data_IF_706009072137
#
_entry.id   IF_706009072137
#
_cell.length_a   1.000
_cell.length_b   1.000
_cell.length_c   1.000
_cell.angle_alpha   90.00
_cell.angle_beta   90.00
_cell.angle_gamma   90.00
#
_symmetry.space_group_name_H-M   'P 1'
#
loop_
_entity.id
_entity.type
_entity.pdbx_description
1 polymer ?
#
# COMPACT_ATOMS: atom_id res chain seq x y z
N UNK A 1 -7.39 13.70 25.39
CA UNK A 1 -8.09 14.09 24.38
C UNK A 1 -8.13 13.09 23.47
N UNK A 2 -9.33 12.63 22.63
CA UNK A 2 -8.98 11.81 21.45
C UNK A 2 -8.72 12.66 20.06
N UNK A 3 -7.54 12.68 19.31
CA UNK A 3 -7.48 13.52 18.37
C UNK A 3 -7.85 12.63 16.76
N UNK A 4 -8.75 13.62 16.10
CA UNK A 4 -8.70 12.61 14.38
C UNK A 4 -7.43 12.97 13.91
N UNK A 5 -6.79 11.81 13.68
CA UNK A 5 -5.19 11.34 12.95
C UNK A 5 -5.46 13.05 11.88
N UNK A 6 -6.40 11.99 10.72
CA UNK A 6 -6.04 13.05 9.37
C UNK A 6 -7.43 12.26 8.35
N UNK A 7 -7.87 13.29 7.81
CA UNK A 7 -8.39 12.69 6.57
C UNK A 7 -8.53 12.77 5.10
N UNK A 8 -8.69 11.70 4.24
CA UNK A 8 -7.93 11.01 3.86
C UNK A 8 -8.87 11.38 2.67
N UNK A 9 -8.74 12.04 1.22
CA UNK A 9 -10.20 12.51 0.45
C UNK A 9 -9.22 12.27 -0.79
N UNK A 10 -9.60 12.35 -1.56
CA UNK A 10 -9.31 12.80 -3.07
C UNK A 10 -10.56 13.61 -4.15
N UNK A 11 -10.16 14.80 -4.76
CA UNK A 11 -10.61 15.50 -5.33
C UNK A 11 -11.92 15.62 -4.84
N UNK A 12 -11.78 15.64 -3.14
CA UNK A 12 -13.00 16.43 -2.43
C UNK A 12 -13.62 15.09 -1.75
N UNK A 13 -13.54 14.08 -2.41
CA UNK A 13 -14.10 12.84 -1.67
C UNK A 13 -13.99 12.15 -0.84
N UNK A 14 -14.18 11.77 0.48
CA UNK A 14 -13.81 11.35 1.52
C UNK A 14 -13.24 9.80 1.12
N UNK A 15 -12.30 8.98 1.21
CA UNK A 15 -11.20 7.75 1.15
C UNK A 15 -11.40 6.75 2.24
N UNK A 16 -12.18 5.54 1.81
CA UNK A 16 -12.86 4.80 2.91
C UNK A 16 -11.20 3.65 3.41
N UNK A 17 -11.48 3.55 4.59
CA UNK A 17 -9.97 2.59 5.25
C UNK A 17 -11.11 1.31 5.87
N UNK A 18 -10.74 0.06 4.76
CA UNK A 18 -11.10 -1.18 5.66
C UNK A 18 -10.13 -2.02 5.98
N UNK A 19 -8.92 -1.51 5.80
CA UNK A 19 -7.47 -2.57 6.27
C UNK A 19 -6.98 -1.96 7.66
N UNK A 20 -6.65 -2.87 8.37
CA UNK A 20 -5.26 -2.12 9.52
C UNK A 20 -4.38 -1.26 8.79
N UNK A 21 -3.95 0.01 9.27
CA UNK A 21 -3.06 0.51 8.95
C UNK A 21 -1.81 0.21 9.58
N UNK A 22 -0.27 -0.25 8.86
CA UNK A 22 1.07 -0.23 9.01
C UNK A 22 1.84 0.57 9.73
N UNK A 23 2.34 0.16 10.55
CA UNK A 23 3.33 1.00 11.51
C UNK A 23 4.84 1.17 10.89
N UNK A 24 5.24 2.11 11.01
CA UNK A 24 7.23 1.97 10.45
C UNK A 24 7.39 3.27 11.19
N UNK A 25 9.19 3.07 11.35
CA UNK A 25 10.13 3.84 11.67
C UNK A 25 10.91 4.50 10.93
N UNK A 26 10.96 5.78 10.56
CA UNK A 26 11.71 6.52 9.77
C UNK A 26 12.49 7.84 10.23
N UNK A 27 13.62 7.53 10.30
CA UNK A 27 14.22 8.38 11.08
C UNK A 27 14.03 9.08 12.58
N UNK A 28 13.92 7.93 12.90
CA UNK A 28 13.00 8.13 14.57
C UNK A 28 11.83 8.52 14.34
N UNK A 29 10.83 8.79 13.35
CA UNK A 29 9.41 9.46 13.29
C UNK A 29 8.52 8.02 13.10
N UNK A 30 7.27 7.95 13.67
CA UNK A 30 6.96 7.34 13.37
C UNK A 30 5.81 7.52 12.09
N UNK A 31 5.78 6.50 11.31
CA UNK A 31 4.73 6.92 10.16
C UNK A 31 3.85 5.73 9.78
N UNK A 32 2.65 6.36 9.89
CA UNK A 32 1.12 5.53 9.90
C UNK A 32 1.22 5.26 8.51
N UNK A 33 0.94 3.87 7.82
CA UNK A 33 0.45 3.55 6.64
C UNK A 33 -0.56 3.33 6.07
N UNK A 34 -0.97 3.75 5.83
CA UNK A 34 -2.95 2.92 5.19
C UNK A 34 -2.81 3.52 3.87
N UNK A 35 -3.40 2.17 3.08
CA UNK A 35 -4.30 2.29 1.99
C UNK A 35 -6.17 2.30 2.30
N UNK A 36 -6.58 3.03 1.21
CA UNK A 36 -8.09 3.70 0.82
C UNK A 36 -8.50 2.34 -0.08
N UNK A 37 -9.64 2.12 0.34
CA UNK A 37 -10.58 1.19 -0.65
C UNK A 37 -11.70 0.50 0.82
N UNK A 38 -12.45 -0.27 -0.44
CA UNK A 38 -13.68 -0.38 0.45
C UNK A 38 -14.45 -1.47 -0.65
N UNK A 39 -14.55 -2.80 -0.43
CA UNK A 39 -14.85 -4.17 -1.33
C UNK A 39 -15.93 -5.27 -0.17
N UNK A 40 -16.92 -4.45 0.12
CA UNK A 40 -17.78 -5.14 1.27
C UNK A 40 -18.91 -4.99 0.55
N UNK A 41 -19.71 -4.03 -0.22
CA UNK A 41 -21.15 -4.21 -0.59
C UNK A 41 -21.06 -4.03 -2.25
N UNK A 42 -22.19 -4.38 -2.62
CA UNK A 42 -22.07 -4.66 -4.32
C UNK A 42 -21.69 -2.86 -4.81
N UNK A 43 -22.29 -1.89 -4.57
CA UNK A 43 -21.68 -0.69 -4.73
C UNK A 43 -20.29 -0.47 -5.31
N UNK A 44 -19.52 -1.26 -4.60
CA UNK A 44 -17.94 -1.12 -4.59
C UNK A 44 -17.20 -1.89 -5.79
N UNK A 45 -18.24 -2.50 -6.47
CA UNK A 45 -18.07 -3.28 -7.95
C UNK A 45 -18.12 -2.36 -8.84
N UNK A 46 -18.45 -1.10 -8.69
CA UNK A 46 -18.56 -0.16 -9.96
C UNK A 46 -18.57 1.25 -9.11
N UNK A 47 -17.72 1.70 -8.02
CA UNK A 47 -17.41 3.09 -7.54
C UNK A 47 -15.97 2.91 -8.14
N UNK A 48 -15.52 4.35 -9.13
CA UNK A 48 -14.64 4.75 -9.69
C UNK A 48 -13.42 5.85 -8.75
N UNK A 49 -14.43 5.78 -7.60
CA UNK A 49 -13.60 7.00 -6.78
C UNK A 49 -11.99 6.52 -6.67
N UNK A 50 -10.71 8.05 -6.82
CA UNK A 50 -9.87 7.34 -6.96
C UNK A 50 -9.55 6.94 -5.34
N UNK A 51 -8.42 6.17 -5.42
CA UNK A 51 -7.99 5.15 -3.71
C UNK A 51 -6.48 5.72 -4.13
N UNK A 52 -5.95 5.64 -2.83
CA UNK A 52 -4.56 6.12 -2.96
C UNK A 52 -3.98 5.67 -1.63
N UNK A 53 -2.70 5.18 -1.42
CA UNK A 53 -1.74 4.72 -0.46
C UNK A 53 -1.01 5.84 -0.17
N UNK A 54 -1.44 6.23 1.33
CA UNK A 54 -0.57 7.24 2.18
C UNK A 54 0.24 6.37 3.44
N UNK A 55 1.85 7.49 3.49
CA UNK A 55 2.39 7.25 4.35
C UNK A 55 2.21 9.01 5.13
N UNK A 56 1.67 8.90 6.32
CA UNK A 56 1.89 10.24 7.27
C UNK A 56 3.12 9.61 8.47
N UNK A 57 3.78 10.96 8.76
CA UNK A 57 4.33 11.48 9.85
C UNK A 57 3.43 11.22 11.19
N UNK A 58 3.59 10.37 12.16
CA UNK A 58 3.20 11.08 13.36
C UNK A 58 4.07 11.27 14.02
N UNK A 59 4.33 12.36 14.33
CA UNK A 59 5.52 13.29 15.42
C UNK A 59 4.41 13.83 16.86
N UNK A 60 3.38 13.30 17.19
CA UNK A 60 2.61 13.66 18.25
C UNK A 60 1.59 14.67 18.17
N UNK A 61 1.35 14.35 16.79
CA UNK A 61 -0.02 15.82 16.32
C UNK A 61 -1.05 15.79 17.31
N UNK A 62 -1.39 17.59 17.42
CA UNK A 62 -2.04 17.99 18.13
C UNK A 62 -3.39 18.81 17.57
N UNK A 63 -3.27 18.18 16.30
CA UNK A 63 -4.20 18.81 15.63
C UNK A 63 -4.20 17.53 14.14
N UNK A 64 -5.77 18.10 13.57
CA UNK A 64 -5.84 16.68 12.64
C UNK A 64 -5.37 17.56 11.12
N UNK A 65 -5.16 16.52 10.71
CA UNK A 65 -4.45 17.21 8.96
C UNK A 65 -6.00 16.64 7.73
N UNK A 66 -6.56 18.17 7.84
CA UNK A 66 -7.53 17.79 7.15
C UNK A 66 -7.50 17.15 5.79
N UNK A 67 -6.00 17.79 5.17
CA UNK A 67 -5.77 17.34 3.43
C UNK A 67 -4.42 16.98 3.29
N UNK A 68 -3.89 16.05 3.90
CA UNK A 68 -2.68 15.29 3.72
C UNK A 68 -2.35 15.63 2.44
N UNK A 69 -2.81 15.53 0.91
CA UNK A 69 -2.10 15.31 0.35
C UNK A 69 -1.98 16.79 -0.43
N UNK A 70 -2.02 18.02 0.53
CA UNK A 70 -1.88 19.29 0.44
C UNK A 70 -0.16 19.06 1.11
N UNK A 71 0.20 18.20 1.74
CA UNK A 71 1.59 18.49 2.27
C UNK A 71 2.37 17.00 1.86
N UNK A 72 1.95 15.98 1.66
CA UNK A 72 2.89 14.92 1.27
C UNK A 72 3.06 14.80 0.27
N UNK A 73 4.40 14.35 0.07
CA UNK A 73 4.69 14.37 -1.44
C UNK A 73 4.59 13.32 -2.24
N UNK A 74 3.43 13.83 -3.19
CA UNK A 74 3.34 12.78 -4.88
C UNK A 74 4.05 11.88 -5.38
N UNK A 75 4.02 10.93 -4.97
CA UNK A 75 4.30 9.96 -6.01
C UNK A 75 3.60 9.13 -7.03
N UNK A 76 3.90 8.64 -8.15
CA UNK A 76 3.28 8.17 -9.09
C UNK A 76 3.55 6.48 -9.24
N UNK A 77 2.88 5.96 -9.93
CA UNK A 77 3.20 4.81 -10.79
C UNK A 77 2.85 4.49 -11.59
N UNK A 78 3.50 4.01 -12.96
CA UNK A 78 3.46 3.72 -14.29
C UNK A 78 3.27 2.66 -15.04
N UNK A 79 2.66 2.24 -16.05
CA UNK A 79 2.99 1.18 -16.41
C UNK A 79 4.51 1.01 -16.95
N UNK A 80 4.69 -0.25 -16.88
CA UNK A 80 6.28 -1.26 -17.30
C UNK A 80 6.16 -2.16 -18.43
N UNK A 81 5.01 -2.59 -19.31
CA UNK A 81 4.58 -3.41 -20.22
C UNK A 81 3.04 -3.69 -19.40
N UNK A 82 2.66 -5.00 -20.29
CA UNK A 82 0.91 -5.08 -19.47
C UNK A 82 0.88 -5.69 -18.08
N UNK A 83 1.97 -6.40 -17.51
CA UNK A 83 1.83 -6.86 -16.15
C UNK A 83 2.46 -6.20 -15.46
N UNK A 84 3.96 -5.74 -15.15
CA UNK A 84 4.97 -4.78 -14.40
C UNK A 84 4.13 -3.70 -13.96
N UNK A 85 4.75 -2.48 -13.14
CA UNK A 85 4.72 -1.33 -12.95
C UNK A 85 5.88 -0.63 -12.70
N UNK A 86 6.42 0.10 -12.80
CA UNK A 86 7.16 1.41 -12.39
C UNK A 86 6.90 2.52 -11.65
N UNK A 87 8.06 3.21 -10.86
CA UNK A 87 7.77 4.37 -10.31
C UNK A 87 7.91 5.11 -11.45
N UNK A 88 7.08 5.99 -11.19
CA UNK A 88 6.65 7.04 -12.34
C UNK A 88 7.13 8.77 -12.13
N UNK A 89 7.99 8.57 -10.59
CA UNK A 89 8.45 9.91 -10.48
C UNK A 89 9.57 9.67 -9.73
N UNK A 90 10.61 10.35 -9.18
CA UNK A 90 11.58 10.20 -8.34
C UNK A 90 11.79 11.39 -7.39
N UNK A 91 10.72 11.62 -6.86
CA UNK A 91 10.58 12.95 -6.27
C UNK A 91 10.98 12.76 -4.35
N UNK A 92 11.52 13.32 -4.08
CA UNK A 92 12.61 13.01 -2.69
C UNK A 92 11.81 13.46 -1.57
N UNK A 93 11.84 12.47 -0.33
CA UNK A 93 10.90 12.33 0.80
C UNK A 93 11.56 12.55 2.15
N UNK A 94 11.59 13.93 2.54
CA UNK A 94 11.97 13.66 3.97
C UNK A 94 11.27 13.79 4.73
N UNK A 95 11.13 13.14 5.82
CA UNK A 95 10.11 13.08 6.90
C UNK A 95 10.99 13.58 8.34
N UNK A 96 12.21 14.53 8.36
CA UNK A 96 12.48 15.52 9.40
C UNK A 96 11.59 16.22 9.23
N UNK A 97 11.92 17.04 7.92
CA UNK A 97 10.65 18.57 7.88
C UNK A 97 10.01 17.96 6.71
N UNK A 98 9.17 17.30 5.96
CA UNK A 98 7.53 16.97 5.48
C UNK A 98 6.96 15.86 6.62
N UNK A 99 5.61 15.80 6.07
CA UNK A 99 4.78 15.04 6.35
C UNK A 99 4.75 13.31 5.83
N UNK A 100 5.44 13.22 4.86
CA UNK A 100 5.62 11.99 4.12
C UNK A 100 4.67 11.87 2.75
N UNK A 101 4.62 11.14 2.47
CA UNK A 101 3.82 10.79 1.04
C UNK A 101 3.15 10.47 1.06
N UNK A 102 2.22 9.98 -0.63
CA UNK A 102 1.11 9.46 -1.28
C UNK A 102 1.54 8.92 -2.25
N UNK A 103 0.78 8.17 -3.14
CA UNK A 103 0.76 7.24 -4.35
C UNK A 103 -1.16 7.01 -4.63
N UNK A 104 -1.42 7.57 -5.76
CA UNK A 104 -2.44 7.12 -6.07
C UNK A 104 -2.36 5.97 -6.83
N UNK A 105 -3.91 4.93 -6.42
CA UNK A 105 -3.63 3.57 -7.53
C UNK A 105 -3.91 3.96 -8.72
N UNK A 106 -3.08 3.68 -9.86
CA UNK A 106 -3.15 4.05 -11.54
C UNK A 106 -4.84 3.34 -12.07
N UNK A 107 -5.09 2.52 -11.99
CA UNK A 107 -6.22 1.96 -12.87
C UNK A 107 -7.19 1.95 -12.04
N UNK A 108 -8.30 2.32 -12.82
CA UNK A 108 -9.71 2.94 -12.35
C UNK A 108 -10.36 1.90 -11.74
N UNK A 109 -10.83 1.98 -10.31
CA UNK A 109 -11.86 1.21 -9.11
C UNK A 109 -10.95 0.14 -8.80
N UNK A 110 -9.44 0.55 -8.59
CA UNK A 110 -7.95 -0.13 -8.22
C UNK A 110 -8.37 0.45 -6.67
N UNK A 111 -8.12 -0.75 -5.84
CA UNK A 111 -8.43 -0.27 -3.91
C UNK A 111 -7.33 -1.05 -3.37
N UNK A 112 -7.23 -1.16 -2.12
CA UNK A 112 -7.05 -1.78 -1.12
C UNK A 112 -7.96 -2.42 -0.05
N UNK A 113 -8.26 -4.18 -0.05
CA UNK A 113 -9.24 -4.57 1.00
C UNK A 113 -7.98 -5.65 1.47
N UNK A 114 -6.76 -5.91 1.21
CA UNK A 114 -6.50 -6.89 2.11
C UNK A 114 -5.25 -5.92 2.83
N UNK A 115 -5.02 -6.25 3.93
CA UNK A 115 -3.76 -5.66 4.94
C UNK A 115 -2.01 -5.77 4.26
N UNK A 116 -1.49 -4.52 4.14
CA UNK A 116 -0.13 -4.55 3.85
C UNK A 116 0.65 -5.20 5.14
N UNK A 117 1.80 -5.01 4.77
CA UNK A 117 3.02 -5.77 5.67
C UNK A 117 4.14 -5.19 5.38
N UNK A 118 4.48 -4.54 6.22
CA UNK A 118 6.01 -3.72 6.13
C UNK A 118 7.28 -5.12 6.40
N UNK A 119 7.90 -5.57 5.40
CA UNK A 119 9.17 -6.62 5.54
C UNK A 119 9.96 -5.84 5.18
N UNK A 120 11.52 -5.88 6.39
CA UNK A 120 12.79 -4.96 5.25
C UNK A 120 12.65 -4.00 4.92
N UNK A 121 11.97 -3.08 5.04
CA UNK A 121 11.93 -2.15 4.50
C UNK A 121 10.79 -1.94 3.02
N UNK A 122 10.70 -3.34 2.71
CA UNK A 122 10.00 -3.03 1.49
C UNK A 122 8.02 -3.14 2.27
N UNK A 123 7.20 -2.47 1.97
CA UNK A 123 6.12 -2.39 1.52
C UNK A 123 5.33 -3.59 0.73
N UNK A 124 5.11 -4.50 1.39
CA UNK A 124 3.55 -5.11 0.58
C UNK A 124 2.61 -4.98 0.69
N UNK A 125 1.97 -4.76 -0.60
CA UNK A 125 0.61 -3.95 -0.94
C UNK A 125 0.39 -4.75 -2.01
N UNK A 126 -0.88 -6.11 -1.65
CA UNK A 126 -2.04 -6.23 -2.83
C UNK A 126 -3.00 -5.57 -2.54
N UNK A 127 -3.25 -5.03 -3.68
CA UNK A 127 -4.38 -4.19 -4.45
C UNK A 127 -5.28 -4.88 -5.45
N UNK A 128 -7.04 -4.28 -5.60
CA UNK A 128 -8.06 -4.93 -6.11
C UNK A 128 -8.49 -3.91 -7.14
N UNK A 129 -8.64 -4.69 -8.20
CA UNK A 129 -9.40 -3.97 -9.29
C UNK A 129 -10.64 -4.64 -9.83
N UNK A 130 -12.11 -3.90 -8.84
CA UNK A 130 -12.99 -5.12 -9.11
C UNK A 130 -13.15 -4.48 -11.38
N UNK A 131 -13.54 -5.91 -11.76
CA UNK A 131 -14.14 -5.62 -13.01
C UNK A 131 -15.86 -6.73 -12.96
N UNK A 132 -16.85 -6.37 -13.99
CA UNK A 132 -17.93 -6.88 -13.86
C UNK A 132 -18.26 -7.79 -15.25
N UNK A 133 -16.91 -8.35 -15.71
CA UNK A 133 -16.77 -9.12 -16.77
C UNK A 133 -16.97 -10.47 -16.71
N UNK A 134 -17.76 -11.25 -17.18
CA UNK A 134 -17.77 -12.59 -17.33
C UNK A 134 -17.19 -13.50 -17.25
N UNK A 135 -15.94 -13.36 -17.93
CA UNK A 135 -14.43 -14.05 -17.80
C UNK A 135 -14.04 -13.45 -16.31
N UNK A 136 -13.98 -12.38 -15.43
CA UNK A 136 -13.27 -12.20 -14.60
C UNK A 136 -14.06 -11.67 -13.39
N UNK A 137 -15.26 -12.24 -13.10
CA UNK A 137 -16.33 -11.67 -12.12
C UNK A 137 -15.99 -10.41 -10.76
N UNK A 138 -14.95 -11.31 -10.08
CA UNK A 138 -13.77 -10.44 -9.43
C UNK A 138 -12.77 -9.61 -10.04
N UNK A 139 -12.45 -9.42 -11.01
CA UNK A 139 -11.49 -8.53 -11.51
C UNK A 139 -10.22 -9.15 -11.39
N UNK A 140 -9.29 -7.92 -11.03
CA UNK A 140 -7.51 -8.96 -11.04
C UNK A 140 -7.07 -7.58 -10.47
N UNK A 141 -6.05 -8.09 -9.78
CA UNK A 141 -5.35 -7.60 -8.51
C UNK A 141 -3.82 -7.10 -8.92
N UNK A 142 -2.98 -6.49 -8.45
CA UNK A 142 -1.90 -5.50 -8.17
C UNK A 142 -0.96 -6.15 -6.88
N UNK A 143 -0.02 -7.27 -7.15
CA UNK A 143 0.70 -6.98 -5.92
C UNK A 143 1.68 -5.62 -5.81
N UNK A 144 1.67 -4.66 -4.74
CA UNK A 144 2.39 -3.46 -5.09
C UNK A 144 3.38 -3.88 -3.98
N UNK A 145 4.93 -3.12 -4.20
CA UNK A 145 5.59 -3.69 -3.29
C UNK A 145 6.49 -2.44 -3.87
N UNK A 146 6.63 -1.39 -2.34
CA UNK A 146 7.37 0.32 -2.37
C UNK A 146 8.12 -0.15 -1.39
N UNK A 147 9.39 1.28 -1.39
CA UNK A 147 9.74 1.58 -0.19
C UNK A 147 9.00 2.65 0.61
N UNK A 148 9.25 1.91 2.05
CA UNK A 148 8.28 2.61 2.77
C UNK A 148 8.56 3.83 3.30
N UNK A 149 9.34 4.35 3.01
CA UNK A 149 10.66 6.05 3.11
C UNK A 149 10.09 6.53 2.08
N UNK A 150 10.04 6.57 0.80
CA UNK A 150 9.48 7.08 -0.55
C UNK A 150 7.99 7.40 -0.92
N UNK A 151 8.36 5.65 -0.94
CA UNK A 151 6.47 5.27 -1.88
C UNK A 151 7.10 4.93 -3.36
N UNK A 152 8.47 5.21 -3.93
CA UNK A 152 9.35 4.77 -4.65
C UNK A 152 9.51 2.93 -4.56
N UNK A 153 10.22 2.65 -5.80
CA UNK A 153 10.88 1.75 -6.35
C UNK A 153 11.96 1.32 -4.87
N UNK A 154 11.95 -0.28 -4.68
CA UNK A 154 12.91 -0.65 -4.01
C UNK A 154 14.24 -0.55 -4.32
N UNK A 155 15.10 -0.25 -3.85
CA UNK A 155 16.76 -0.04 -4.13
C UNK A 155 17.23 -0.99 -3.83
N UNK A 156 17.35 -1.59 -4.84
CA UNK A 156 18.58 -3.38 -4.60
C UNK A 156 19.53 -3.08 -5.17
N UNK A 157 20.44 -4.11 -5.53
CA UNK A 157 21.79 -4.25 -6.12
C UNK A 157 21.25 -5.37 -7.46
N UNK A 158 20.93 -5.96 -8.21
CA UNK A 158 21.15 -4.57 -9.22
C UNK A 158 20.02 -3.79 -9.09
N UNK A 159 19.69 -2.90 -10.06
CA UNK A 159 18.81 -1.61 -9.92
C UNK A 159 17.49 -2.48 -10.44
N UNK A 160 16.21 -1.99 -9.79
CA UNK A 160 14.52 -2.42 -10.82
C UNK A 160 13.96 -0.69 -10.24
N UNK A 161 13.24 -0.35 -11.24
CA UNK A 161 12.45 0.62 -11.07
C UNK A 161 10.79 0.05 -10.97
N UNK A 162 10.26 -1.47 -10.79
CA UNK A 162 9.71 -2.16 -10.89
C UNK A 162 8.99 -2.06 -9.41
N UNK A 163 7.74 -1.41 -9.40
CA UNK A 163 6.93 -1.19 -7.84
C UNK A 163 5.28 -2.27 -8.01
N UNK A 164 5.49 -2.76 -9.11
CA UNK A 164 4.14 -3.74 -8.99
C UNK A 164 4.17 -4.76 -9.83
N UNK A 165 3.47 -5.75 -9.15
CA UNK A 165 3.21 -7.28 -10.38
C UNK A 165 1.76 -7.24 -10.79
N UNK A 166 1.09 -7.56 -11.81
CA UNK A 166 -0.42 -8.05 -12.26
C UNK A 166 -0.50 -9.52 -12.03
N UNK A 167 -1.96 -9.75 -10.84
CA UNK A 167 -2.22 -10.91 -10.27
C UNK A 167 -3.61 -11.23 -11.64
N UNK A 168 -3.62 -12.76 -11.58
CA UNK A 168 -4.88 -12.80 -12.28
C UNK A 168 -6.47 -12.77 -11.87
N UNK A 169 -6.20 -12.75 -9.81
CA UNK A 169 -7.36 -12.06 -9.63
C UNK A 169 -6.84 -11.75 -8.66
N UNK A 170 -8.26 -10.96 -7.84
CA UNK A 170 -7.95 -10.61 -6.50
C UNK A 170 -7.04 -11.32 -5.99
N UNK A 171 -6.15 -10.79 -5.06
CA UNK A 171 -5.27 -11.20 -3.64
C UNK A 171 -6.32 -11.45 -2.72
N UNK A 172 -6.02 -12.88 -1.94
CA UNK A 172 -7.70 -13.42 -0.99
C UNK A 172 -6.69 -13.12 0.53
N UNK A 173 -4.88 -13.04 0.42
CA UNK A 173 -4.26 -13.33 1.36
C UNK A 173 -2.82 -13.68 0.96
N UNK A 174 -1.91 -13.26 1.85
CA UNK A 174 -0.31 -13.47 1.27
C UNK A 174 0.33 -13.70 2.91
N UNK A 175 1.70 -14.46 2.47
CA UNK A 175 2.41 -14.93 3.48
C UNK A 175 4.08 -14.60 3.46
N UNK A 176 4.55 -14.13 4.27
CA UNK A 176 6.08 -13.86 3.37
C UNK A 176 6.52 -15.09 4.33
N UNK A 177 7.65 -16.38 3.86
CA UNK A 177 8.22 -17.02 3.71
C UNK A 177 9.69 -16.65 3.50
N UNK A 178 10.52 -17.81 4.72
CA UNK A 178 11.89 -17.78 4.35
C UNK A 178 12.54 -18.47 3.55
N UNK A 179 13.36 -19.06 2.49
CA UNK A 179 13.57 -19.49 1.72
C UNK A 179 15.51 -19.58 1.45
N UNK A 180 16.21 -20.37 2.07
CA UNK A 180 17.77 -20.10 1.56
C UNK A 180 18.37 -18.38 2.55
N UNK A 181 17.41 -18.10 3.79
CA UNK A 181 17.14 -16.98 4.65
C UNK A 181 17.20 -15.74 3.93
N UNK A 182 16.51 -15.81 2.79
CA UNK A 182 15.79 -14.83 1.97
C UNK A 182 14.45 -15.12 2.30
N UNK A 183 13.65 -13.57 2.38
CA UNK A 183 12.17 -13.15 2.90
C UNK A 183 11.56 -13.89 1.08
N UNK A 184 10.75 -14.65 0.95
CA UNK A 184 9.75 -14.95 -0.21
C UNK A 184 8.22 -14.52 -0.23
N UNK A 185 7.82 -13.98 -0.95
CA UNK A 185 6.23 -13.43 -0.80
C UNK A 185 5.54 -14.76 -1.10
N UNK A 186 4.72 -15.68 -0.57
CA UNK A 186 4.07 -16.45 -1.11
C UNK A 186 2.12 -15.85 -0.94
N UNK A 187 1.53 -15.97 -2.28
CA UNK A 187 0.09 -15.17 -2.75
C UNK A 187 -0.88 -16.03 -3.01
N UNK A 188 -1.98 -15.68 -2.46
CA UNK A 188 -2.96 -16.53 -3.03
C UNK A 188 -4.07 -15.85 -3.38
N UNK A 189 -4.75 -16.12 -4.74
CA UNK A 189 -5.47 -15.51 -5.39
C UNK A 189 -7.06 -16.22 -5.47
N UNK A 190 -7.97 -15.02 -5.67
CA UNK A 190 -9.53 -15.76 -5.83
C UNK A 190 -9.73 -16.68 -6.53
N UNK A 191 -9.03 -17.51 -7.81
CA UNK A 191 -9.11 -18.10 -8.85
C UNK A 191 -8.41 -19.28 -8.44
N UNK A 192 -7.65 -19.17 -7.51
CA UNK A 192 -6.32 -20.61 -7.73
C UNK A 192 -6.28 -20.31 -6.17
N UNK A 193 -6.70 -21.79 -5.37
CA UNK A 193 -6.48 -22.02 -3.92
C UNK A 193 -4.88 -21.58 -3.82
N UNK A 194 -4.13 -22.83 -4.30
CA UNK A 194 -2.74 -22.53 -4.37
C UNK A 194 -1.68 -21.65 -4.05
N UNK A 195 -1.12 -21.33 -2.96
CA UNK A 195 0.30 -20.38 -3.16
C UNK A 195 1.31 -20.67 -4.11
N UNK A 196 1.42 -19.51 -3.95
CA UNK A 196 2.17 -19.00 -5.72
C UNK A 196 3.35 -18.00 -4.72
N UNK A 197 4.82 -18.27 -5.28
CA UNK A 197 5.91 -17.66 -4.76
C UNK A 197 6.02 -16.42 -5.65
N UNK A 198 5.48 -15.26 -5.61
CA UNK A 198 5.79 -14.02 -6.43
C UNK A 198 7.32 -13.98 -6.37
N UNK A 199 8.17 -14.17 -7.85
CA UNK A 199 9.26 -13.97 -8.63
C UNK A 199 9.70 -12.36 -8.10
N UNK A 200 11.03 -12.20 -7.78
CA UNK A 200 11.90 -11.12 -8.21
C UNK A 200 11.31 -9.71 -7.10
N UNK A 201 10.62 -9.89 -5.98
CA UNK A 201 10.02 -9.32 -4.46
C UNK A 201 11.35 -8.92 -4.40
N UNK A 202 11.47 -7.28 -4.49
CA UNK A 202 13.18 -6.81 -3.28
C UNK A 202 12.53 -6.35 -2.28
N UNK A 203 13.89 -6.51 -1.42
CA UNK A 203 13.39 -6.05 -0.27
C UNK A 203 14.96 -5.41 0.48
N UNK A 204 14.77 -4.29 0.96
CA UNK A 204 15.95 -3.34 1.33
C UNK A 204 17.31 -3.29 2.46
N UNK A 205 16.63 -4.15 3.34
CA UNK A 205 16.74 -4.35 4.99
C UNK A 205 17.58 -5.81 5.18
N UNK A 206 18.30 -5.57 6.40
CA UNK A 206 19.11 -6.77 6.83
C UNK A 206 18.30 -7.34 8.30
N UNK A 207 17.09 -6.67 8.53
CA UNK A 207 17.02 -7.24 9.51
C UNK A 207 16.77 -6.70 11.05
N UNK A 208 17.40 -5.74 11.00
CA UNK A 208 17.56 -5.10 12.27
C UNK A 208 16.89 -3.65 12.39
N UNK A 209 15.58 -3.70 11.87
CA UNK A 209 14.40 -2.46 11.90
C UNK A 209 13.45 -2.75 12.95
N UNK A 210 12.42 -2.09 13.37
CA UNK A 210 11.56 -2.18 14.42
C UNK A 210 10.65 -3.21 14.60
N UNK A 211 10.76 -3.82 15.95
CA UNK A 211 10.83 -5.08 16.03
C UNK A 211 9.45 -5.12 17.21
N UNK A 212 8.34 -3.86 17.19
CA UNK A 212 7.30 -4.01 18.34
C UNK A 212 6.20 -3.51 17.73
N UNK A 213 5.20 -4.62 17.31
CA UNK A 213 3.85 -4.18 16.91
C UNK A 213 3.02 -4.11 17.97
N UNK A 214 2.23 -3.26 18.25
CA UNK A 214 0.60 -3.06 19.09
C UNK A 214 -0.33 -3.09 18.04
N UNK A 215 -1.10 -4.33 18.25
CA UNK A 215 -2.67 -4.09 17.79
C UNK A 215 -3.30 -4.09 18.30
N UNK A 216 -4.03 -2.84 18.35
CA UNK A 216 -5.56 -2.65 18.87
C UNK A 216 -5.90 -1.40 17.55
N UNK A 217 -7.09 -1.11 16.94
CA UNK A 217 -8.05 -0.59 16.76
C UNK A 217 -9.08 -0.75 17.49
N UNK A 218 -9.34 0.47 17.66
CA UNK A 218 -10.78 0.77 17.91
C UNK A 218 -11.68 1.97 16.92
N UNK A 219 -12.99 1.72 17.11
CA UNK A 219 -13.61 2.41 15.71
C UNK A 219 -14.45 3.43 16.96
N UNK A 220 -14.82 4.86 17.22
CA UNK A 220 -15.63 5.54 17.24
C UNK A 220 -16.49 6.15 16.84
N UNK A 221 -17.45 5.77 17.14
CA UNK A 221 -19.06 6.74 16.25
C UNK A 221 -19.24 7.66 17.46
N UNK A 222 -19.21 8.87 16.29
CA UNK A 222 -20.28 10.00 17.39
C UNK A 222 -21.62 10.04 17.03
#
# INVERSE_FOLDING_TARGET
TVLKFAKLQANGIAQPITTSPELGLVDNKKVIIAGTGKYLEVADLTNSDQQTLYAIKDDSATATLNNPRATLVQQTIVPDGADTRKSGTNNGVNFTTGNGWYVDFPDPRERQNISSRLVLGTLLLPTTVPTSTACQPAGYGWFNYLDYRTGLAVKTTPSSNVVSQRTTAPSVGFNVVYIDGKPKVSNVVADNPNPVLLPDIPFAGSGTGFQVKRSIWREITE
#
